data_IF_053946392427
#
_entry.id   IF_053946392427
#
_cell.length_a   1.000
_cell.length_b   1.000
_cell.length_c   1.000
_cell.angle_alpha   90.00
_cell.angle_beta   90.00
_cell.angle_gamma   90.00
#
_symmetry.space_group_name_H-M   'P 1'
#
loop_
_entity.id
_entity.type
_entity.pdbx_description
1 polymer ?
#
# COMPACT_ATOMS: atom_id res chain seq x y z
N UNK A 1 32.24 -20.10 -3.06
CA UNK A 1 31.36 -19.64 -4.51
C UNK A 1 30.39 -18.92 -4.51
N UNK A 2 30.00 -17.38 -4.11
CA UNK A 2 29.23 -17.08 -4.47
C UNK A 2 28.45 -16.70 -5.76
N UNK A 3 27.20 -17.42 -6.06
CA UNK A 3 26.53 -17.14 -6.87
C UNK A 3 25.77 -15.73 -7.00
N UNK A 4 26.15 -14.78 -7.88
CA UNK A 4 25.28 -13.53 -7.91
C UNK A 4 23.82 -14.26 -8.06
N UNK A 5 23.27 -13.25 -7.60
CA UNK A 5 21.66 -13.13 -7.07
C UNK A 5 20.99 -12.49 -8.26
N UNK A 6 20.44 -13.27 -9.30
CA UNK A 6 19.91 -13.08 -10.54
C UNK A 6 19.83 -11.38 -10.83
N UNK A 7 20.09 -10.60 -11.51
CA UNK A 7 20.20 -9.47 -11.68
C UNK A 7 19.30 -9.13 -13.13
N UNK A 8 18.48 -10.26 -13.26
CA UNK A 8 17.91 -10.29 -14.85
C UNK A 8 16.26 -9.49 -14.99
N UNK A 9 15.95 -9.30 -13.28
CA UNK A 9 14.78 -8.71 -13.26
C UNK A 9 15.16 -7.51 -13.66
N UNK A 10 15.58 -6.15 -14.03
CA UNK A 10 15.72 -5.19 -14.33
C UNK A 10 16.00 -5.12 -15.74
N UNK A 11 15.60 -5.65 -16.50
CA UNK A 11 16.17 -5.57 -18.09
C UNK A 11 15.20 -5.62 -18.55
N UNK A 12 14.29 -5.77 -17.70
CA UNK A 12 12.93 -5.21 -18.35
C UNK A 12 12.85 -3.89 -19.59
N UNK A 13 12.95 -4.29 -20.65
CA UNK A 13 12.95 -3.17 -22.12
C UNK A 13 12.54 -2.15 -21.56
N UNK A 14 13.71 -0.84 -21.80
CA UNK A 14 13.49 0.38 -21.54
C UNK A 14 12.71 1.10 -22.80
N UNK A 15 11.44 1.03 -22.57
CA UNK A 15 10.47 1.22 -23.40
C UNK A 15 9.71 2.62 -22.73
N UNK A 16 10.35 3.90 -22.43
CA UNK A 16 9.91 4.61 -22.10
C UNK A 16 8.43 4.80 -22.67
N UNK A 17 7.63 5.45 -21.84
CA UNK A 17 6.41 5.45 -22.45
C UNK A 17 6.31 7.25 -23.40
N UNK A 18 5.29 6.96 -24.64
CA UNK A 18 5.04 7.85 -25.00
C UNK A 18 5.21 9.14 -24.56
N UNK A 19 6.81 10.03 -24.57
CA UNK A 19 6.25 11.59 -23.38
C UNK A 19 7.10 11.56 -22.67
N UNK A 20 7.75 10.62 -22.09
CA UNK A 20 8.68 11.34 -21.00
C UNK A 20 8.77 10.08 -20.26
N UNK A 21 9.62 10.38 -19.01
CA UNK A 21 10.54 9.38 -17.87
C UNK A 21 9.11 8.50 -17.27
N UNK A 22 9.67 7.47 -16.75
CA UNK A 22 8.57 6.06 -16.06
C UNK A 22 7.90 6.78 -15.09
N UNK A 23 7.15 6.67 -14.70
CA UNK A 23 6.50 7.24 -13.14
C UNK A 23 7.55 6.53 -12.24
N UNK A 24 7.76 7.64 -11.13
CA UNK A 24 8.07 7.07 -10.05
C UNK A 24 7.04 6.02 -8.66
N UNK A 25 7.30 4.98 -8.59
CA UNK A 25 6.66 4.20 -8.04
C UNK A 25 6.76 4.35 -6.69
N UNK A 26 5.80 4.83 -5.68
CA UNK A 26 5.77 5.37 -3.80
C UNK A 26 4.55 5.07 -3.39
N UNK A 27 4.35 4.53 -2.37
CA UNK A 27 3.19 4.27 -1.18
C UNK A 27 2.92 5.75 -0.10
N UNK A 28 1.92 6.24 -0.40
CA UNK A 28 2.12 7.87 -0.16
C UNK A 28 0.91 7.16 1.52
N UNK A 29 1.72 8.00 2.59
CA UNK A 29 0.86 8.19 3.68
C UNK A 29 0.12 9.28 3.62
N UNK A 30 -1.32 9.23 4.01
CA UNK A 30 -1.80 10.07 4.25
C UNK A 30 -2.85 10.10 5.52
N UNK A 31 -2.61 9.37 6.32
CA UNK A 31 -2.76 9.65 7.57
C UNK A 31 -3.01 10.43 8.52
N UNK A 32 -4.35 11.20 8.48
CA UNK A 32 -4.23 13.01 9.59
C UNK A 32 -3.82 13.75 7.93
N UNK A 33 -3.88 13.82 6.93
CA UNK A 33 -3.34 14.25 6.01
C UNK A 33 -4.93 15.08 5.47
N UNK A 34 -4.91 16.32 5.25
CA UNK A 34 -5.74 17.08 3.94
C UNK A 34 -6.17 16.94 3.23
N UNK A 35 -7.03 15.96 2.47
CA UNK A 35 -7.18 15.38 1.19
C UNK A 35 -8.41 16.17 0.61
N UNK A 36 -8.31 16.90 -0.57
CA UNK A 36 -9.55 17.63 -1.12
C UNK A 36 -10.14 16.68 -2.59
N UNK A 37 -11.47 16.29 -2.53
CA UNK A 37 -12.01 15.60 -3.78
C UNK A 37 -12.66 16.65 -4.58
N UNK A 38 -12.51 17.01 -5.52
CA UNK A 38 -13.49 17.63 -6.05
C UNK A 38 -14.51 16.83 -7.35
N UNK A 39 -15.78 16.89 -6.81
CA UNK A 39 -16.68 15.78 -7.39
C UNK A 39 -17.73 14.97 -6.89
N UNK A 40 -18.60 15.14 -7.32
CA UNK A 40 -19.91 13.94 -6.18
C UNK A 40 -20.60 13.18 -7.02
N UNK A 41 -20.00 12.53 -7.95
CA UNK A 41 -20.51 10.98 -8.73
C UNK A 41 -19.77 9.65 -8.06
N UNK A 42 -19.96 8.62 -8.78
CA UNK A 42 -19.60 7.20 -8.02
C UNK A 42 -18.25 7.69 -8.15
N UNK A 43 -17.43 7.51 -9.34
CA UNK A 43 -16.17 7.87 -9.28
C UNK A 43 -15.46 8.63 -7.95
N UNK A 44 -16.11 10.17 -7.57
CA UNK A 44 -15.61 10.53 -6.51
C UNK A 44 -15.82 9.54 -4.83
N UNK A 45 -16.71 9.01 -5.17
CA UNK A 45 -17.21 8.35 -3.89
C UNK A 45 -16.63 7.14 -3.88
N UNK A 46 -15.63 6.42 -5.17
CA UNK A 46 -14.81 5.35 -5.13
C UNK A 46 -13.18 5.67 -4.51
N UNK A 47 -12.88 7.16 -4.39
CA UNK A 47 -11.94 7.89 -4.43
C UNK A 47 -12.12 8.22 -2.85
N UNK A 48 -13.06 9.03 -2.58
CA UNK A 48 -13.92 9.07 -1.19
C UNK A 48 -13.61 8.24 0.10
N UNK A 49 -13.78 7.12 -0.33
CA UNK A 49 -13.96 6.10 0.57
C UNK A 49 -12.31 5.27 0.85
N UNK A 50 -11.39 5.37 -0.66
CA UNK A 50 -10.11 4.98 -0.07
C UNK A 50 -9.43 5.89 0.54
N UNK A 51 -9.45 7.14 0.36
CA UNK A 51 -8.81 7.89 1.48
C UNK A 51 -8.98 7.90 2.98
N UNK A 52 -10.43 7.76 2.99
CA UNK A 52 -11.24 7.36 4.42
C UNK A 52 -10.81 6.27 5.22
N UNK A 53 -10.40 5.28 4.62
CA UNK A 53 -9.88 3.85 4.28
C UNK A 53 -8.34 3.98 5.11
N UNK A 54 -7.61 4.68 4.28
CA UNK A 54 -6.39 5.37 4.49
C UNK A 54 -6.00 6.48 5.98
N UNK A 55 -6.87 6.97 6.55
CA UNK A 55 -6.59 7.65 7.69
C UNK A 55 -6.90 9.47 6.78
N UNK A 56 -6.73 9.69 6.08
CA UNK A 56 -7.09 10.94 5.08
C UNK A 56 -7.90 11.64 6.35
N UNK A 57 -8.24 12.93 6.31
CA UNK A 57 -9.52 14.11 6.27
C UNK A 57 -9.56 14.73 5.38
N UNK A 58 -10.46 14.32 4.56
CA UNK A 58 -11.58 14.40 3.66
C UNK A 58 -12.52 15.51 3.56
N UNK A 59 -12.13 15.92 2.24
CA UNK A 59 -13.48 17.44 1.90
C UNK A 59 -13.34 17.06 0.69
N UNK A 60 -14.94 17.08 0.67
CA UNK A 60 -15.51 16.96 -0.95
C UNK A 60 -16.25 18.13 -1.41
N UNK A 61 -15.91 18.51 -2.70
CA UNK A 61 -16.73 19.98 -3.16
C UNK A 61 -17.08 19.58 -4.38
N UNK A 62 -18.59 19.63 -4.61
CA UNK A 62 -19.23 19.54 -5.62
C UNK A 62 -20.52 19.80 -5.45
N UNK A 63 -21.79 20.77 -6.41
CA UNK A 63 -22.53 20.85 -6.81
C UNK A 63 -23.70 19.99 -5.76
N UNK A 64 -23.62 18.81 -6.78
CA UNK A 64 -24.22 17.50 -6.09
C UNK A 64 -23.92 16.61 -5.64
N UNK A 65 -23.89 15.61 -4.88
CA UNK A 65 -23.11 14.73 -3.79
C UNK A 65 -23.68 13.49 -3.68
N UNK A 66 -23.60 12.69 -4.25
CA UNK A 66 -24.03 11.07 -4.18
C UNK A 66 -24.62 10.87 -3.04
N UNK A 67 -25.28 10.02 -2.69
CA UNK A 67 -25.70 9.77 -0.61
C UNK A 67 -24.85 8.26 -0.76
N UNK A 68 -24.41 7.72 -1.81
CA UNK A 68 -23.20 6.48 -1.49
C UNK A 68 -21.55 7.65 -0.74
N UNK A 69 -22.01 9.06 -1.03
CA UNK A 69 -20.81 9.65 -0.30
C UNK A 69 -21.03 9.87 1.24
N UNK A 70 -22.04 10.60 1.20
CA UNK A 70 -22.96 10.92 2.23
C UNK A 70 -23.02 9.70 3.06
N UNK A 71 -23.47 8.69 2.86
CA UNK A 71 -23.16 7.27 3.74
C UNK A 71 -21.80 7.19 4.34
N UNK A 72 -21.15 7.27 3.28
CA UNK A 72 -19.72 7.14 4.19
C UNK A 72 -19.43 7.72 5.81
N UNK A 73 -20.19 9.68 5.48
CA UNK A 73 -19.65 10.27 6.79
C UNK A 73 -20.28 9.67 7.91
N UNK A 74 -21.40 8.35 7.91
CA UNK A 74 -22.07 8.10 9.03
C UNK A 74 -20.89 6.53 9.78
N UNK A 75 -19.53 5.97 8.74
CA UNK A 75 -18.98 5.02 9.42
C UNK A 75 -18.47 5.34 10.02
N UNK A 76 -17.84 4.67 11.43
CA UNK A 76 -16.90 4.87 12.28
C UNK A 76 -15.31 4.62 11.63
N UNK A 77 -14.28 5.10 12.03
CA UNK A 77 -13.08 4.99 11.55
C UNK A 77 -12.60 2.94 11.74
N UNK A 78 -12.03 2.90 10.74
CA UNK A 78 -11.49 1.38 10.56
C UNK A 78 -10.56 1.12 12.21
N UNK A 79 -10.96 -0.04 12.58
CA UNK A 79 -9.82 -0.47 13.69
C UNK A 79 -8.69 -0.39 13.57
N UNK A 80 -7.76 0.28 14.57
CA UNK A 80 -6.44 0.79 13.81
C UNK A 80 -6.36 1.72 13.47
N UNK A 81 -7.33 2.72 12.94
CA UNK A 81 -6.43 4.13 12.40
C UNK A 81 -6.58 5.27 13.77
N UNK A 82 -5.14 4.84 13.93
CA UNK A 82 -4.53 6.41 15.05
C UNK A 82 -4.88 7.59 14.27
N UNK A 83 -5.73 7.95 15.03
CA UNK A 83 -6.26 9.90 14.98
C UNK A 83 -4.91 10.24 14.70
N UNK A 84 -4.39 10.91 13.47
CA UNK A 84 -3.29 11.20 13.29
C UNK A 84 -2.97 12.50 14.23
N UNK A 85 -2.34 12.45 14.89
CA UNK A 85 -1.90 14.23 15.57
C UNK A 85 -1.84 14.92 13.75
N UNK A 86 -1.83 16.17 14.17
CA UNK A 86 -1.84 16.93 12.70
C UNK A 86 -0.16 17.02 12.61
N UNK A 87 -0.40 17.15 11.56
CA UNK A 87 1.15 17.38 10.49
C UNK A 87 2.12 18.98 11.49
N UNK A 88 3.58 18.62 11.39
CA UNK A 88 4.15 19.51 12.71
C UNK A 88 4.43 20.52 11.29
N UNK A 89 3.58 22.04 12.23
CA UNK A 89 3.73 23.11 11.47
C UNK A 89 2.09 23.57 11.08
N UNK A 90 0.88 22.83 11.52
CA UNK A 90 -0.55 23.36 10.92
C UNK A 90 -1.39 23.40 12.45
N UNK A 91 -1.94 25.02 12.66
CA UNK A 91 -2.81 24.76 13.99
C UNK A 91 -3.73 23.82 14.49
N UNK A 92 -3.87 23.54 15.25
CA UNK A 92 -4.49 22.06 15.80
C UNK A 92 -6.51 22.52 15.93
N UNK A 93 -6.98 22.28 14.55
CA UNK A 93 -8.37 21.66 14.49
C UNK A 93 -8.25 20.50 14.21
N UNK A 94 -9.33 19.69 15.22
CA UNK A 94 -9.48 18.67 14.88
C UNK A 94 -10.97 18.38 13.78
N UNK A 95 -10.25 18.14 12.71
CA UNK A 95 -11.12 18.41 11.12
C UNK A 95 -11.75 16.92 11.45
N UNK A 96 -13.19 17.10 10.51
CA UNK A 96 -14.16 16.03 10.60
C UNK A 96 -13.22 14.64 9.51
N UNK A 97 -13.46 13.86 9.75
CA UNK A 97 -12.62 12.39 9.10
C UNK A 97 -13.43 12.84 7.59
N UNK A 98 -14.85 13.29 7.17
CA UNK A 98 -15.44 13.81 5.80
C UNK A 98 -16.17 14.81 6.01
N UNK A 99 -15.89 15.94 5.69
CA UNK A 99 -16.89 17.49 5.40
C UNK A 99 -17.21 17.50 3.57
N UNK A 100 -18.70 17.78 3.59
CA UNK A 100 -18.96 18.01 2.38
C UNK A 100 -19.32 19.49 2.31
N UNK A 101 -18.70 19.86 1.19
CA UNK A 101 -19.51 21.32 0.14
C UNK A 101 -20.12 21.29 -0.57
N UNK A 102 -21.82 21.12 -0.60
CA UNK A 102 -22.57 21.34 -1.47
C UNK A 102 -22.61 22.58 -2.22
N UNK A 103 -21.41 23.10 -3.25
CA UNK A 103 -20.82 23.92 -4.00
C UNK A 103 -20.43 23.61 -5.25
N UNK A 104 -20.06 24.41 -6.29
CA UNK A 104 -19.08 24.89 -6.95
C UNK A 104 -17.85 25.00 -6.18
N UNK A 105 -16.57 23.76 -6.88
CA UNK A 105 -15.14 24.57 -6.83
C UNK A 105 -14.97 26.04 -6.95
N UNK A 106 -14.10 26.17 -5.99
CA UNK A 106 -13.48 27.99 -6.12
C UNK A 106 -12.10 27.92 -6.25
N UNK A 107 -11.78 29.12 -7.14
CA UNK A 107 -10.50 28.86 -7.94
C UNK A 107 -9.06 28.94 -6.60
N UNK A 108 -8.03 28.43 -6.85
CA UNK A 108 -7.79 28.61 -5.71
C UNK A 108 -7.78 27.81 -4.67
N UNK A 109 -8.56 27.27 -4.22
CA UNK A 109 -8.83 26.50 -2.89
C UNK A 109 -8.34 24.63 -2.91
N UNK A 110 -7.40 24.13 -3.77
CA UNK A 110 -6.77 23.33 -4.01
C UNK A 110 -5.37 23.68 -2.87
N UNK A 111 -5.19 24.79 -2.61
CA UNK A 111 -3.62 25.13 -2.22
C UNK A 111 -3.50 24.82 -0.76
N UNK A 112 -5.13 25.00 -0.04
CA UNK A 112 -5.15 24.16 1.45
C UNK A 112 -5.42 22.48 1.76
N UNK A 113 -4.77 22.10 0.58
CA UNK A 113 -4.63 20.46 0.31
C UNK A 113 -3.19 19.80 0.92
N UNK A 114 -2.81 18.83 0.94
CA UNK A 114 -2.35 17.73 0.59
C UNK A 114 -1.87 17.05 -0.18
N UNK A 115 -3.05 16.55 -0.84
CA UNK A 115 -3.20 16.14 -1.08
C UNK A 115 -4.60 16.59 -2.56
N UNK A 116 -5.33 16.33 -3.59
CA UNK A 116 -6.15 16.68 -4.67
C UNK A 116 -6.73 15.64 -5.40
N UNK A 117 -7.88 15.43 -5.64
CA UNK A 117 -8.13 14.52 -6.90
C UNK A 117 -8.99 15.16 -7.42
N UNK A 118 -9.33 14.96 -9.18
CA UNK A 118 -10.76 15.58 -9.76
C UNK A 118 -11.64 14.77 -9.97
N UNK A 119 -12.66 14.88 -10.02
CA UNK A 119 -13.38 13.40 -10.22
C UNK A 119 -14.76 14.29 -10.70
N UNK A 120 -14.73 15.49 -11.54
CA UNK A 120 -15.95 15.83 -11.59
C UNK A 120 -16.88 15.68 -13.32
N UNK A 121 -15.51 14.73 -13.87
CA UNK A 121 -16.61 14.68 -15.33
C UNK A 121 -16.57 15.58 -16.12
N UNK A 122 -16.32 16.80 -15.84
CA UNK A 122 -16.39 18.51 -16.39
C UNK A 122 -14.83 18.78 -16.55
N UNK A 123 -14.44 19.02 -18.18
CA UNK A 123 -12.91 18.90 -18.69
C UNK A 123 -12.45 20.24 -18.02
N UNK A 124 -13.07 21.21 -18.27
CA UNK A 124 -12.94 22.74 -17.48
C UNK A 124 -12.59 22.72 -16.04
N UNK A 125 -13.05 22.31 -15.14
CA UNK A 125 -13.63 22.45 -13.88
C UNK A 125 -12.31 21.44 -13.52
N UNK A 126 -12.16 20.13 -14.10
CA UNK A 126 -10.66 19.03 -13.82
C UNK A 126 -9.59 20.00 -14.28
N UNK A 127 -9.89 21.10 -15.22
CA UNK A 127 -8.03 21.56 -15.79
C UNK A 127 -8.17 22.53 -14.77
N UNK A 128 -8.85 23.39 -14.42
CA UNK A 128 -9.03 24.59 -12.91
C UNK A 128 -8.15 23.87 -11.67
N UNK A 129 -8.42 22.69 -11.58
CA UNK A 129 -8.46 22.33 -10.09
C UNK A 129 -7.02 21.18 -10.30
N UNK A 130 -6.65 20.92 -11.79
CA UNK A 130 -5.24 20.49 -11.43
C UNK A 130 -4.21 21.63 -11.64
N UNK A 131 -4.56 23.06 -12.40
CA UNK A 131 -3.52 24.34 -12.60
C UNK A 131 -3.36 24.66 -11.20
N UNK A 132 -4.06 24.69 -10.27
CA UNK A 132 -4.42 25.50 -9.49
C UNK A 132 -3.51 24.54 -7.87
N UNK A 133 -4.36 23.27 -7.85
CA UNK A 133 -3.01 22.18 -7.09
C UNK A 133 -1.76 22.46 -7.76
N UNK A 134 -1.03 22.42 -8.84
CA UNK A 134 0.08 22.32 -9.22
C UNK A 134 0.84 24.18 -9.14
N UNK A 135 0.05 25.19 -8.52
CA UNK A 135 0.83 26.24 -8.93
C UNK A 135 0.90 26.64 -7.62
N UNK A 136 -0.08 25.63 -7.19
CA UNK A 136 0.34 25.88 -5.01
C UNK A 136 1.00 24.23 -4.84
N UNK A 137 2.22 24.00 -5.64
CA UNK A 137 2.74 22.88 -5.22
C UNK A 137 2.75 21.39 -4.54
N UNK A 138 1.12 21.14 -4.86
CA UNK A 138 0.41 20.52 -4.07
C UNK A 138 0.07 18.63 -5.10
N UNK A 139 0.24 17.90 -4.73
CA UNK A 139 0.21 16.51 -5.10
C UNK A 139 -1.17 16.44 -5.84
N UNK A 140 -1.25 15.96 -7.29
CA UNK A 140 -2.71 16.22 -7.98
C UNK A 140 -3.50 14.84 -8.27
N UNK A 141 -4.19 14.11 -8.41
CA UNK A 141 -5.08 13.29 -9.59
C UNK A 141 -5.68 13.82 -10.40
N UNK A 142 -5.71 14.16 -11.53
CA UNK A 142 -6.36 14.11 -12.44
C UNK A 142 -7.27 13.12 -12.99
N UNK A 143 -8.74 13.09 -13.05
CA UNK A 143 -9.28 11.83 -13.36
C UNK A 143 -9.15 11.96 -14.64
N UNK A 144 -9.26 12.39 -15.78
CA UNK A 144 -8.98 12.45 -17.04
C UNK A 144 -7.60 12.11 -17.88
N UNK A 145 -8.19 11.93 -19.22
CA UNK A 145 -6.37 11.39 -20.09
C UNK A 145 -5.84 12.73 -20.59
N UNK A 146 -6.66 14.11 -20.51
CA UNK A 146 -6.34 15.12 -21.12
C UNK A 146 -5.93 16.09 -19.82
N UNK A 147 -6.07 15.20 -18.79
CA UNK A 147 -5.95 16.22 -17.04
C UNK A 147 -4.62 15.41 -16.25
N UNK A 148 -3.30 16.17 -17.05
CA UNK A 148 -1.77 15.90 -16.56
C UNK A 148 -1.87 16.19 -14.72
N UNK A 149 -1.89 14.87 -13.69
CA UNK A 149 -1.57 15.39 -12.43
C UNK A 149 -0.55 14.56 -12.36
N UNK A 150 0.17 15.22 -11.03
CA UNK A 150 1.46 15.03 -10.31
C UNK A 150 1.66 13.36 -9.73
N UNK A 151 -0.09 12.88 -9.76
CA UNK A 151 -0.09 11.54 -8.33
C UNK A 151 -0.93 10.56 -9.89
N UNK A 152 -0.55 9.56 -10.13
CA UNK A 152 -1.62 8.63 -10.59
C UNK A 152 -2.21 7.43 -9.57
N UNK A 153 -3.47 6.82 -9.57
CA UNK A 153 -3.82 5.67 -8.76
C UNK A 153 -3.70 4.52 -9.41
N UNK A 154 -2.89 3.81 -9.24
CA UNK A 154 -3.09 2.36 -9.69
C UNK A 154 -4.21 1.69 -8.83
N UNK A 155 -4.37 0.18 -9.74
CA UNK A 155 -5.06 -0.89 -9.37
C UNK A 155 -4.60 -0.98 -8.12
N UNK A 156 -5.73 -1.38 -7.41
CA UNK A 156 -5.09 -1.69 -5.83
C UNK A 156 -5.34 -3.10 -5.42
N UNK A 157 -5.05 -4.11 -5.36
CA UNK A 157 -5.21 -5.39 -4.21
C UNK A 157 -4.80 -4.77 -2.65
N UNK A 158 -5.64 -5.05 -1.93
CA UNK A 158 -5.37 -5.44 -0.19
C UNK A 158 -5.89 -6.49 0.77
N UNK A 159 -4.72 -6.66 1.29
CA UNK A 159 -5.30 -8.21 2.13
C UNK A 159 -4.65 -8.21 3.21
N UNK A 160 -5.08 -7.32 4.46
CA UNK A 160 -4.75 -6.89 5.53
C UNK A 160 -3.81 -5.81 5.18
N UNK A 161 -2.49 -5.70 5.82
CA UNK A 161 -1.04 -5.29 5.54
C UNK A 161 -0.52 -5.15 4.34
N UNK A 162 -0.98 -6.05 3.22
CA UNK A 162 -0.41 -6.54 2.23
C UNK A 162 -1.53 -5.30 1.34
N UNK A 163 -0.13 -4.72 0.49
CA UNK A 163 -0.98 -4.03 -0.09
C UNK A 163 -0.24 -4.28 -1.92
N UNK A 164 -0.82 -4.46 -3.10
CA UNK A 164 -0.42 -4.58 -4.61
C UNK A 164 -0.93 -3.83 -5.30
N UNK A 165 -0.34 -2.76 -5.80
CA UNK A 165 -0.21 -1.96 -6.91
C UNK A 165 -0.23 -1.81 -7.95
N UNK A 166 -1.21 -1.88 -9.30
CA UNK A 166 -0.83 -2.55 -10.41
C UNK A 166 -1.28 -1.08 -11.35
N UNK A 167 -0.17 -0.39 -11.95
CA UNK A 167 0.02 0.66 -12.91
C UNK A 167 0.52 0.49 -14.48
N UNK A 168 -0.36 1.02 -14.96
CA UNK A 168 0.24 1.24 -16.81
C UNK A 168 0.24 2.54 -17.09
N UNK A 169 1.20 2.86 -16.50
CA UNK A 169 1.06 4.66 -16.70
C UNK A 169 0.33 5.35 -17.44
N UNK A 170 -0.91 4.84 -16.86
CA UNK A 170 -2.21 5.36 -17.32
C UNK A 170 -2.83 4.66 -18.96
N UNK A 171 -1.95 4.24 -19.11
CA UNK A 171 -2.20 3.51 -20.84
C UNK A 171 -3.10 2.81 -20.71
N UNK A 172 -3.85 1.97 -19.79
CA UNK A 172 -4.87 1.23 -19.74
C UNK A 172 -5.45 0.64 -18.29
N UNK A 173 -6.24 1.51 -17.92
CA UNK A 173 -6.72 1.05 -16.49
C UNK A 173 -7.57 -0.79 -16.52
N UNK A 174 -8.06 -0.95 -17.66
CA UNK A 174 -8.46 -2.24 -17.95
C UNK A 174 -7.18 -3.19 -17.73
N UNK A 175 -6.75 -2.97 -18.70
CA UNK A 175 -5.25 -4.54 -18.11
C UNK A 175 -4.44 -4.11 -16.69
N UNK A 176 -4.68 -2.50 -16.09
CA UNK A 176 -3.71 -2.32 -14.75
C UNK A 176 -5.50 -3.31 -13.64
N UNK A 177 -6.23 -3.32 -14.13
CA UNK A 177 -7.48 -4.76 -13.22
C UNK A 177 -7.19 -5.60 -13.70
N UNK A 178 -7.23 -5.53 -15.09
CA UNK A 178 -6.96 -7.50 -15.02
C UNK A 178 -5.77 -8.03 -14.46
N UNK A 179 -4.90 -7.24 -14.97
CA UNK A 179 -3.48 -7.88 -14.07
C UNK A 179 -3.44 -8.02 -12.18
N UNK A 180 -4.33 -6.68 -11.80
CA UNK A 180 -4.27 -7.24 -10.44
C UNK A 180 -5.15 -8.29 -10.35
N UNK A 181 -6.47 -8.78 -10.57
CA UNK A 181 -7.49 -9.80 -10.71
C UNK A 181 -6.94 -11.08 -11.03
N UNK A 182 -5.92 -11.10 -12.03
CA UNK A 182 -4.86 -12.42 -11.86
C UNK A 182 -3.83 -12.75 -10.82
N UNK A 183 -3.32 -11.58 -10.51
CA UNK A 183 -2.28 -11.89 -9.74
C UNK A 183 -3.31 -12.01 -8.30
N UNK A 184 -4.18 -11.29 -7.49
CA UNK A 184 -5.22 -11.71 -7.03
C UNK A 184 -5.69 -13.50 -6.71
N UNK A 185 -6.54 -13.43 -8.22
CA UNK A 185 -6.05 -15.28 -8.46
C UNK A 185 -5.17 -16.14 -7.77
N UNK A 186 -3.51 -15.80 -8.45
CA UNK A 186 -2.30 -16.66 -8.47
C UNK A 186 -1.90 -16.53 -6.26
N UNK A 187 -2.05 -15.71 -6.36
CA UNK A 187 -1.77 -15.85 -5.18
C UNK A 187 -2.54 -16.34 -3.58
N UNK A 188 -3.63 -16.92 -3.89
CA UNK A 188 -4.34 -18.15 -3.48
C UNK A 188 -4.33 -18.15 -1.64
N UNK A 189 -3.64 -17.50 -1.04
CA UNK A 189 -3.22 -17.70 0.48
C UNK A 189 -4.12 -16.19 0.90
N UNK A 190 -4.17 -16.34 2.42
CA UNK A 190 -4.92 -15.15 3.37
C UNK A 190 -3.39 -14.67 3.06
N UNK A 191 -3.20 -13.65 2.52
CA UNK A 191 -2.04 -12.64 2.84
C UNK A 191 -2.04 -11.99 4.06
N UNK A 192 -3.21 -11.81 4.76
CA UNK A 192 -3.73 -11.10 5.98
C UNK A 192 -3.18 -11.89 6.86
N UNK A 193 -3.28 -12.84 7.42
CA UNK A 193 -2.56 -13.83 8.42
C UNK A 193 -1.39 -14.17 8.09
N UNK A 194 -0.42 -14.85 6.58
CA UNK A 194 0.21 -14.86 6.76
C UNK A 194 1.39 -13.90 7.03
N UNK A 195 1.09 -12.47 6.49
CA UNK A 195 1.71 -11.22 7.30
C UNK A 195 1.62 -11.13 8.94
N UNK A 196 0.70 -11.37 9.43
CA UNK A 196 0.54 -11.41 10.85
C UNK A 196 1.54 -12.60 11.66
N UNK A 197 2.01 -13.59 10.93
CA UNK A 197 2.15 -14.38 11.71
C UNK A 197 3.94 -13.86 11.27
N UNK A 198 4.30 -13.57 10.15
CA UNK A 198 5.91 -12.69 10.03
C UNK A 198 6.11 -11.99 10.97
N UNK A 199 5.18 -11.00 11.24
CA UNK A 199 5.33 -9.70 12.17
C UNK A 199 5.44 -10.32 13.40
N UNK A 200 4.46 -11.11 14.07
CA UNK A 200 4.87 -12.11 15.18
C UNK A 200 6.18 -12.52 15.69
N UNK A 201 6.60 -13.50 14.57
CA UNK A 201 8.14 -14.31 14.37
C UNK A 201 9.15 -12.62 14.29
N UNK A 202 9.06 -11.62 13.80
CA UNK A 202 10.08 -10.65 13.37
C UNK A 202 10.14 -10.44 15.36
N UNK A 203 8.80 -9.86 15.85
CA UNK A 203 8.93 -9.07 17.07
C UNK A 203 9.42 -10.35 17.90
N UNK A 204 9.48 -11.36 17.85
CA UNK A 204 9.88 -12.62 18.44
C UNK A 204 11.75 -12.95 18.67
N UNK A 205 12.31 -12.27 17.27
CA UNK A 205 13.44 -12.36 17.37
C UNK A 205 14.25 -11.22 17.64
N UNK A 206 13.52 -9.81 17.30
CA UNK A 206 13.84 -8.30 18.21
C UNK A 206 13.89 -8.97 19.60
N UNK A 207 12.87 -9.44 20.06
CA UNK A 207 13.23 -9.69 21.79
C UNK A 207 13.75 -10.71 22.21
N UNK A 208 14.46 -11.62 21.26
CA UNK A 208 15.55 -12.49 21.94
C UNK A 208 16.92 -11.76 21.17
N UNK A 209 16.83 -10.27 20.97
CA UNK A 209 17.93 -9.56 20.53
C UNK A 209 18.45 -9.99 19.45
N UNK A 210 17.93 -10.70 18.52
CA UNK A 210 18.55 -11.37 16.94
C UNK A 210 18.17 -9.93 15.76
N UNK A 211 19.41 -10.23 14.66
CA UNK A 211 18.56 -9.68 13.51
C UNK A 211 17.49 -10.37 12.87
N UNK A 212 16.72 -9.64 12.32
CA UNK A 212 15.61 -10.28 11.57
C UNK A 212 16.36 -10.44 10.23
N UNK A 213 17.44 -9.84 9.75
CA UNK A 213 18.22 -10.16 8.59
C UNK A 213 19.02 -11.35 8.97
N UNK A 214 19.09 -12.45 9.89
CA UNK A 214 19.74 -13.53 10.32
C UNK A 214 18.85 -14.70 9.54
N UNK A 215 17.55 -14.54 9.38
CA UNK A 215 16.83 -15.32 8.85
C UNK A 215 16.49 -15.57 7.25
N UNK A 216 16.67 -16.64 7.06
CA UNK A 216 16.30 -16.07 5.15
C UNK A 216 14.80 -16.31 5.01
N UNK A 217 13.79 -15.33 4.82
CA UNK A 217 12.87 -15.30 4.59
C UNK A 217 12.38 -16.28 3.87
N UNK A 218 13.31 -15.72 1.96
CA UNK A 218 12.48 -15.93 1.00
C UNK A 218 12.31 -17.99 1.04
N UNK A 219 13.47 -18.35 1.63
CA UNK A 219 13.29 -20.03 2.06
C UNK A 219 12.20 -20.31 3.04
N UNK A 220 11.83 -19.51 3.48
CA UNK A 220 10.78 -20.00 4.59
C UNK A 220 9.82 -19.73 4.38
N UNK A 221 9.24 -18.84 3.47
CA UNK A 221 8.01 -18.72 2.70
C UNK A 221 7.76 -20.05 1.66
N UNK A 222 8.72 -20.07 0.95
CA UNK A 222 9.04 -20.64 -0.19
C UNK A 222 8.11 -22.12 -0.33
N UNK A 223 8.72 -22.51 1.06
CA UNK A 223 8.74 -24.30 1.28
C UNK A 223 7.80 -24.89 2.29
N UNK A 224 7.36 -24.16 3.46
CA UNK A 224 6.63 -24.54 4.01
C UNK A 224 5.37 -23.92 4.77
N UNK A 225 5.52 -22.61 4.89
CA UNK A 225 4.67 -21.84 5.70
C UNK A 225 3.50 -21.53 4.88
N UNK A 226 3.43 -20.88 3.88
CA UNK A 226 2.67 -21.05 2.62
C UNK A 226 1.85 -22.20 2.64
N UNK A 227 1.84 -23.30 2.39
CA UNK A 227 1.61 -24.05 2.16
C UNK A 227 0.67 -24.69 3.81
N UNK A 228 0.94 -24.30 5.26
CA UNK A 228 0.00 -24.32 6.27
C UNK A 228 -0.99 -23.79 6.25
N UNK A 229 -0.06 -22.59 6.25
CA UNK A 229 -1.16 -21.28 5.91
C UNK A 229 -2.76 -22.00 5.03
N UNK A 230 -2.47 -22.12 3.70
CA UNK A 230 -3.40 -22.23 2.83
C UNK A 230 -4.42 -23.98 3.28
N UNK A 231 -3.39 -24.68 4.11
CA UNK A 231 -3.92 -25.99 4.73
C UNK A 231 -5.30 -25.15 6.10
N UNK A 232 -4.95 -24.00 6.48
CA UNK A 232 -5.60 -23.77 7.66
C UNK A 232 -4.83 -24.25 9.05
N UNK A 233 -3.45 -25.00 9.06
CA UNK A 233 -3.11 -25.30 9.89
C UNK A 233 -2.15 -24.29 10.52
N UNK A 234 -2.79 -22.97 11.19
CA UNK A 234 -2.22 -22.02 11.80
C UNK A 234 -0.94 -22.06 12.86
N UNK A 235 -1.59 -22.66 13.52
CA UNK A 235 -0.76 -23.51 15.39
C UNK A 235 0.64 -24.02 14.25
N UNK A 236 0.39 -24.57 13.72
CA UNK A 236 2.10 -25.26 13.22
C UNK A 236 2.95 -24.09 12.18
N UNK A 237 2.17 -23.39 11.49
CA UNK A 237 2.58 -22.54 10.79
C UNK A 237 3.57 -21.36 11.94
N UNK A 238 3.01 -21.27 12.63
CA UNK A 238 3.16 -20.62 14.40
C UNK A 238 4.77 -20.45 14.69
N UNK A 239 4.86 -22.21 15.00
CA UNK A 239 5.60 -23.37 15.54
C UNK A 239 6.49 -23.02 14.77
N UNK A 240 6.84 -23.06 13.70
CA UNK A 240 7.97 -23.41 12.64
C UNK A 240 8.39 -22.01 12.28
N UNK A 241 8.12 -20.78 12.78
CA UNK A 241 8.49 -19.20 12.44
C UNK A 241 8.68 -19.63 13.64
N UNK A 242 8.14 -19.45 14.77
CA UNK A 242 8.68 -19.23 15.82
C UNK A 242 9.94 -20.27 16.43
N UNK A 243 10.03 -21.46 15.85
CA UNK A 243 10.96 -22.15 16.30
C UNK A 243 12.73 -21.75 15.67
N UNK A 244 12.58 -20.97 14.78
CA UNK A 244 13.58 -19.85 13.83
C UNK A 244 13.77 -19.04 14.74
N UNK A 245 13.22 -18.62 15.79
CA UNK A 245 13.63 -17.77 16.60
C UNK A 245 13.95 -18.13 17.70
N UNK A 246 14.50 -19.43 17.95
CA UNK A 246 15.23 -19.83 19.15
C UNK A 246 16.59 -19.76 19.06
N UNK A 247 17.49 -19.94 20.19
CA UNK A 247 18.51 -20.37 20.54
C UNK A 247 19.06 -20.94 18.82
N UNK A 248 20.45 -20.36 18.43
CA UNK A 248 20.43 -21.66 17.08
C UNK A 248 20.81 -22.58 17.49
N UNK A 249 20.68 -23.87 17.37
CA UNK A 249 20.63 -24.89 17.51
C UNK A 249 21.68 -25.31 17.78
N UNK A 250 22.87 -26.02 18.84
CA UNK A 250 23.58 -26.11 19.38
C UNK A 250 23.48 -27.36 18.06
N UNK A 251 24.46 -27.60 17.16
CA UNK A 251 24.88 -28.26 16.12
C UNK A 251 25.71 -29.67 17.16
N UNK A 252 25.19 -30.42 17.60
CA UNK A 252 25.69 -31.78 18.27
C UNK A 252 26.68 -32.32 17.36
N UNK A 253 27.84 -31.33 17.56
CA UNK A 253 29.31 -32.35 16.56
C UNK A 253 29.04 -33.75 17.11
N UNK A 254 28.21 -34.51 16.82
CA UNK A 254 28.89 -36.10 16.80
C UNK A 254 30.46 -36.38 16.70
N UNK A 255 31.41 -35.61 17.35
CA UNK A 255 32.80 -35.83 16.88
C UNK A 255 32.93 -37.82 16.71
N UNK A 256 32.90 -38.00 15.61
CA UNK A 256 33.52 -39.43 15.09
C UNK A 256 34.40 -39.41 15.97
N UNK A 257 34.52 -40.09 17.04
CA UNK A 257 35.70 -40.74 17.72
C UNK A 257 36.70 -41.84 16.20
N UNK A 258 37.62 -41.78 15.86
CA UNK A 258 38.87 -41.90 15.36
C UNK A 258 38.98 -43.61 16.35
N UNK A 259 39.15 -44.85 15.71
CA UNK A 259 39.56 -45.79 16.43
C UNK A 259 41.06 -45.51 16.07
N UNK A 260 41.87 -46.07 17.51
CA UNK A 260 43.20 -45.79 17.18
C UNK A 260 43.62 -47.41 16.86
N UNK A 261 44.34 -47.34 15.46
CA UNK A 261 44.86 -48.94 15.06
C UNK A 261 45.85 -49.34 15.56
N UNK A 262 46.34 -50.16 15.95
CA UNK A 262 47.30 -51.30 17.21
C UNK A 262 48.44 -51.22 16.44
N UNK A 263 49.30 -50.76 17.21
CA UNK A 263 50.76 -51.06 16.81
C UNK A 263 51.08 -52.37 16.72
N UNK A 264 51.80 -52.26 14.98
CA UNK A 264 52.80 -53.62 14.82
C UNK A 264 53.89 -53.37 14.08
#
# INVERSE_FOLDING_TARGET
MNEPMNDQADQASDHAPPGGYPDYPVVLSVSGRRCLVVGGGPVAAGKVGGLLRSGAQVTVVAPEVAGSIRSLDARPPAPGTIAGEPAPGRAGGRWPALAIEARPYRAGEAGGYDLVITATGVPDVDRLVVADALAAGVLVNGAGRNSPGTVRLPSVLRSGPVTVAVSTGGSSPALARWLRDRIASSLGTDLATLAALLEEARHALQRAGRSTGSVDWATVLDHQIVLLVEAGRLQEARAVLLGLCGPPGRTDGTGASRPAGPDG
#
